data_IF_535541513462
#
_entry.id   IF_535541513462
#
_cell.length_a   1.000
_cell.length_b   1.000
_cell.length_c   1.000
_cell.angle_alpha   90.00
_cell.angle_beta   90.00
_cell.angle_gamma   90.00
#
_symmetry.space_group_name_H-M   'P 1'
#
loop_
_entity.id
_entity.type
_entity.pdbx_description
1 polymer ?
#
# COMPACT_ATOMS: atom_id res chain seq x y z
N UNK A 1 30.90 -21.42 9.55
CA UNK A 1 29.89 -20.70 9.71
C UNK A 1 30.09 -20.09 8.40
N UNK A 2 29.05 -20.08 7.40
CA UNK A 2 29.29 -19.47 6.48
C UNK A 2 28.70 -17.84 6.43
N UNK A 3 28.90 -16.89 6.30
CA UNK A 3 28.40 -15.36 6.76
C UNK A 3 27.41 -15.08 5.32
N UNK A 4 26.00 -15.14 6.26
CA UNK A 4 24.56 -14.80 5.41
C UNK A 4 25.06 -13.41 5.11
N UNK A 5 25.08 -12.84 4.27
CA UNK A 5 25.34 -11.52 3.84
C UNK A 5 23.93 -10.77 3.84
N UNK A 6 23.40 -10.45 4.60
CA UNK A 6 22.18 -9.35 4.75
C UNK A 6 22.54 -8.72 3.48
N UNK A 7 20.90 -8.65 2.34
CA UNK A 7 20.97 -8.01 1.25
C UNK A 7 20.03 -6.38 2.04
N UNK A 8 20.40 -5.43 1.26
CA UNK A 8 19.72 -3.84 1.76
C UNK A 8 18.37 -4.15 0.56
N UNK A 9 16.88 -3.69 1.30
CA UNK A 9 16.14 -3.74 0.67
C UNK A 9 16.15 -2.98 -0.97
N UNK A 10 17.15 -2.50 -0.87
CA UNK A 10 17.28 -2.08 -2.45
C UNK A 10 17.71 -3.33 -3.31
N UNK A 11 18.32 -3.62 -2.99
CA UNK A 11 19.37 -4.62 -3.72
C UNK A 11 18.19 -6.44 -4.00
N UNK A 12 17.08 -6.41 -2.56
CA UNK A 12 16.30 -7.36 -2.48
C UNK A 12 15.33 -7.20 -3.63
N UNK A 13 14.81 -5.60 -4.32
CA UNK A 13 14.14 -5.10 -4.75
C UNK A 13 14.70 -5.45 -6.44
N UNK A 14 15.91 -6.18 -6.36
CA UNK A 14 16.78 -5.90 -7.38
C UNK A 14 15.86 -7.33 -8.54
N UNK A 15 15.42 -7.05 -9.85
CA UNK A 15 14.77 -8.05 -10.52
C UNK A 15 13.53 -8.59 -9.89
N UNK A 16 12.93 -7.54 -9.02
CA UNK A 16 11.17 -7.70 -9.09
C UNK A 16 10.85 -6.80 -9.83
N UNK A 17 9.50 -7.44 -10.15
CA UNK A 17 8.35 -6.42 -11.32
C UNK A 17 7.45 -6.18 -10.84
N UNK A 18 6.65 -5.15 -10.84
CA UNK A 18 5.26 -4.97 -10.13
C UNK A 18 4.35 -4.07 -11.64
N UNK A 19 3.34 -4.81 -11.40
CA UNK A 19 2.04 -4.38 -12.57
C UNK A 19 1.62 -3.16 -12.36
N UNK A 20 1.63 -2.44 -10.63
CA UNK A 20 1.08 -1.97 -10.18
C UNK A 20 1.63 -0.76 -9.45
N UNK A 21 1.45 0.61 -9.22
CA UNK A 21 2.35 1.47 -8.66
C UNK A 21 1.59 2.15 -7.08
N UNK A 22 2.79 2.72 -6.67
CA UNK A 22 2.43 3.54 -5.37
C UNK A 22 0.99 4.31 -5.59
N UNK A 23 0.09 4.86 -4.34
CA UNK A 23 -1.08 5.40 -4.50
C UNK A 23 -2.14 5.15 -5.80
N UNK A 24 -1.92 3.45 -6.62
CA UNK A 24 -2.98 3.37 -7.34
C UNK A 24 -3.80 2.96 -6.41
N UNK A 25 -5.28 3.26 -6.26
CA UNK A 25 -6.52 2.74 -6.07
C UNK A 25 -6.76 1.56 -6.90
N UNK A 26 -6.87 0.48 -5.82
CA UNK A 26 -7.32 -1.29 -6.50
C UNK A 26 -8.67 -2.08 -6.20
N UNK A 27 -9.34 -2.55 -6.75
CA UNK A 27 -10.48 -3.65 -6.35
C UNK A 27 -9.48 -4.88 -6.17
N UNK A 28 -10.02 -5.51 -5.00
CA UNK A 28 -9.12 -7.13 -4.69
C UNK A 28 -11.31 -7.79 -5.07
N UNK A 29 -10.59 -9.12 -5.18
CA UNK A 29 -10.91 -10.08 -5.30
C UNK A 29 -12.43 -10.20 -4.99
N UNK A 30 -12.41 -10.42 -3.20
CA UNK A 30 -12.96 -10.08 -1.89
C UNK A 30 -14.09 -9.29 -2.00
N UNK A 31 -14.09 -7.91 -2.93
CA UNK A 31 -15.27 -6.75 -3.21
C UNK A 31 -14.36 -5.29 -2.27
N UNK A 32 -13.52 -5.67 -1.75
CA UNK A 32 -12.61 -4.37 -1.17
C UNK A 32 -12.08 -3.70 -1.61
N UNK A 33 -12.13 -2.66 -1.84
CA UNK A 33 -10.97 -1.36 -2.24
C UNK A 33 -9.82 -1.29 -1.13
N UNK A 34 -8.73 -1.06 -2.10
CA UNK A 34 -7.76 -0.77 -1.62
C UNK A 34 -6.25 0.21 -1.53
N UNK A 35 -5.57 0.69 -1.39
CA UNK A 35 -4.76 1.74 -1.95
C UNK A 35 -3.31 1.63 -1.72
N UNK A 36 -2.72 0.82 -2.53
CA UNK A 36 -1.02 0.61 -2.19
C UNK A 36 -0.08 1.80 -1.79
N UNK A 37 0.36 1.32 -0.65
CA UNK A 37 0.99 2.11 0.11
C UNK A 37 2.71 1.97 0.17
N UNK A 38 3.19 0.39 -0.48
CA UNK A 38 4.36 0.41 -0.57
C UNK A 38 4.30 -1.42 -0.99
N UNK A 39 5.71 -1.47 -2.24
CA UNK A 39 6.36 -2.41 -2.83
C UNK A 39 6.50 -4.01 -1.38
N UNK A 40 6.34 -4.92 -1.79
CA UNK A 40 6.52 -5.83 -0.60
C UNK A 40 7.91 -7.00 -1.33
N UNK A 41 8.25 -8.08 -0.89
CA UNK A 41 9.67 -8.53 -1.27
C UNK A 41 9.58 -9.36 -2.11
N UNK A 42 8.43 -9.74 -2.88
CA UNK A 42 7.79 -10.69 -3.64
C UNK A 42 7.43 -9.84 -5.00
N UNK A 43 7.67 -10.03 -6.51
CA UNK A 43 7.31 -9.65 -7.60
C UNK A 43 5.30 -9.52 -6.84
N UNK A 44 4.87 -8.16 -7.77
CA UNK A 44 3.79 -8.65 -8.02
C UNK A 44 3.46 -8.54 -6.00
N UNK A 45 4.03 -8.40 -5.25
CA UNK A 45 3.56 -8.21 -3.45
C UNK A 45 3.22 -6.83 -3.36
N UNK A 46 2.13 -6.29 -2.88
CA UNK A 46 2.08 -4.53 -2.64
C UNK A 46 1.41 -4.62 -0.61
N UNK A 47 1.50 -4.07 0.20
CA UNK A 47 1.32 -3.81 1.39
C UNK A 47 0.18 -2.63 1.21
N UNK A 48 -0.89 -2.49 1.12
CA UNK A 48 -2.35 -1.85 0.96
C UNK A 48 -3.16 -1.35 2.51
N UNK A 49 -3.49 -0.17 2.22
CA UNK A 49 -4.52 -0.01 3.36
C UNK A 49 -6.16 0.18 2.52
N UNK A 50 -6.79 -0.90 3.68
CA UNK A 50 -8.16 -1.16 3.17
C UNK A 50 -9.36 -0.68 3.23
N UNK A 51 -10.08 0.03 2.64
CA UNK A 51 -11.26 0.53 2.51
C UNK A 51 -12.59 -0.07 2.43
N UNK A 52 -13.23 0.42 3.41
CA UNK A 52 -14.31 -0.83 3.94
C UNK A 52 -15.73 0.14 4.21
N UNK A 53 -16.74 -0.37 4.10
CA UNK A 53 -18.23 0.05 3.72
C UNK A 53 -18.14 1.31 4.36
N UNK A 54 -17.51 1.32 5.69
CA UNK A 54 -17.66 2.62 6.78
C UNK A 54 -16.75 3.91 6.39
N UNK A 55 -15.49 3.32 5.95
CA UNK A 55 -14.45 4.08 5.62
C UNK A 55 -13.34 3.17 5.47
N UNK A 56 -12.41 4.39 5.51
CA UNK A 56 -10.90 3.89 5.46
C UNK A 56 -10.17 3.59 6.69
N UNK A 57 -10.00 2.27 7.33
CA UNK A 57 -9.34 1.78 8.62
C UNK A 57 -7.77 1.77 8.51
N UNK A 58 -6.79 2.81 8.55
CA UNK A 58 -5.72 3.31 9.07
C UNK A 58 -4.81 1.96 10.06
N UNK A 59 -4.31 1.74 9.71
CA UNK A 59 -3.70 0.72 10.54
C UNK A 59 -4.52 -1.14 10.18
N UNK A 60 -5.02 -1.13 9.62
CA UNK A 60 -5.41 -2.50 9.02
C UNK A 60 -4.80 -2.96 7.70
N UNK A 61 -3.62 -2.37 7.27
CA UNK A 61 -3.56 -2.38 6.22
C UNK A 61 -2.56 -3.74 6.24
N UNK A 62 -2.65 -4.56 5.42
CA UNK A 62 -2.34 -5.79 4.73
C UNK A 62 -1.60 -6.24 3.49
N UNK A 63 -1.16 -7.28 3.22
CA UNK A 63 -0.34 -7.96 1.92
C UNK A 63 -1.28 -8.36 1.28
N UNK A 64 -1.20 -7.72 -0.06
CA UNK A 64 -2.19 -8.27 -1.54
C UNK A 64 -1.37 -8.60 -2.64
N UNK A 65 -1.54 -9.41 -3.75
CA UNK A 65 -1.00 -9.58 -4.65
C UNK A 65 -1.94 -9.48 -6.37
N UNK A 66 -0.85 -9.05 -7.18
CA UNK A 66 -1.29 -9.09 -8.27
C UNK A 66 -1.07 -10.52 -9.06
N UNK A 67 -0.03 -11.64 -8.62
CA UNK A 67 -0.10 -12.76 -8.54
C UNK A 67 -0.91 -14.03 -8.24
N UNK A 68 -1.50 -14.73 -8.88
CA UNK A 68 -2.43 -15.79 -8.20
C UNK A 68 -1.57 -16.64 -7.13
N UNK A 69 -0.38 -16.94 -7.73
CA UNK A 69 0.45 -17.74 -6.87
C UNK A 69 0.57 -18.02 -5.25
N UNK A 70 -0.17 -16.48 -4.78
CA UNK A 70 0.09 -16.50 -3.80
C UNK A 70 -1.58 -16.29 -2.84
N UNK A 71 -1.63 -16.54 -1.53
CA UNK A 71 -3.23 -16.99 -0.45
C UNK A 71 -3.63 -15.99 0.01
N UNK A 72 -3.31 -14.16 -0.54
CA UNK A 72 -4.04 -13.06 0.07
C UNK A 72 -4.88 -12.37 -0.91
N UNK A 73 -5.84 -11.68 -0.43
CA UNK A 73 -6.30 -11.25 -1.39
C UNK A 73 -5.77 -10.86 -2.76
N UNK A 74 -6.36 -10.84 -3.90
CA UNK A 74 -5.72 -10.60 -5.42
C UNK A 74 -6.51 -9.52 -5.93
N UNK A 75 -5.38 -8.77 -6.31
CA UNK A 75 -5.72 -7.51 -7.74
C UNK A 75 -6.39 -7.72 -8.36
N UNK A 76 -8.10 -7.40 -8.87
CA UNK A 76 -8.64 -7.53 -9.79
C UNK A 76 -8.32 -6.39 -11.31
N UNK A 77 -8.30 -5.24 -10.74
CA UNK A 77 -8.39 -3.87 -11.62
C UNK A 77 -8.13 -2.89 -10.23
N UNK A 78 -7.45 -1.85 -11.46
CA UNK A 78 -7.00 -0.84 -11.04
C UNK A 78 -8.44 0.57 -10.93
N UNK A 79 -9.04 0.91 -10.15
CA UNK A 79 -10.02 2.14 -9.85
C UNK A 79 -9.62 3.31 -10.38
N UNK A 80 -9.98 3.51 -11.70
CA UNK A 80 -9.61 5.16 -12.11
C UNK A 80 -10.49 5.98 -11.13
N UNK A 81 -9.83 7.31 -11.36
CA UNK A 81 -10.60 8.67 -10.40
C UNK A 81 -11.02 8.49 -8.97
N UNK A 82 -10.38 6.97 -8.52
CA UNK A 82 -10.87 7.32 -7.00
C UNK A 82 -9.27 7.57 -6.35
N UNK A 83 -7.98 7.48 -6.76
CA UNK A 83 -7.17 7.63 -6.25
C UNK A 83 -6.55 8.86 -5.37
N UNK A 84 -7.32 10.17 -5.59
CA UNK A 84 -6.97 11.26 -4.96
C UNK A 84 -7.98 11.55 -4.27
N UNK A 85 -9.40 10.91 -4.11
CA UNK A 85 -10.03 10.26 -2.87
C UNK A 85 -9.83 9.95 -2.20
N UNK A 86 -9.25 8.76 -2.15
CA UNK A 86 -8.98 7.85 -1.39
C UNK A 86 -7.43 8.38 -0.98
N UNK A 87 -6.37 8.58 -1.46
CA UNK A 87 -5.24 9.44 -0.73
C UNK A 87 -5.70 10.97 0.16
N UNK A 88 -6.69 11.80 -0.09
CA UNK A 88 -7.41 12.29 0.58
C UNK A 88 -7.72 12.06 2.10
N UNK A 89 -8.63 10.30 1.89
CA UNK A 89 -9.06 9.90 3.13
C UNK A 89 -7.88 8.97 4.03
N UNK A 90 -7.22 8.52 3.19
CA UNK A 90 -5.81 7.86 4.25
C UNK A 90 -5.20 9.25 4.79
N UNK A 91 -4.91 10.26 4.07
CA UNK A 91 -4.67 11.91 4.77
C UNK A 91 -5.54 12.24 6.12
N UNK A 92 -6.41 12.04 5.79
CA UNK A 92 -7.39 12.99 6.84
C UNK A 92 -7.34 11.90 8.12
N UNK A 93 -7.66 10.53 8.61
CA UNK A 93 -7.51 9.54 8.76
C UNK A 93 -6.09 9.28 9.68
N UNK A 94 -4.48 9.58 9.00
CA UNK A 94 -3.61 9.69 9.68
C UNK A 94 -3.68 10.68 10.80
N UNK A 95 -4.15 11.87 9.59
CA UNK A 95 -4.07 13.18 10.87
C UNK A 95 -4.53 12.88 12.25
N UNK A 96 -5.61 12.75 11.81
CA UNK A 96 -6.68 11.56 13.34
C UNK A 96 -6.61 11.00 13.98
N UNK A 97 -5.22 10.17 13.64
CA UNK A 97 -4.71 9.32 14.65
C UNK A 97 -3.52 9.30 15.34
N UNK A 98 -3.03 10.62 14.79
CA UNK A 98 -1.74 11.22 15.48
C UNK A 98 -1.92 12.22 16.33
N UNK A 99 -2.97 12.32 16.73
CA UNK A 99 -3.85 13.33 18.06
C UNK A 99 -3.61 12.16 19.00
N UNK A 100 -3.61 10.82 19.03
CA UNK A 100 -3.97 9.72 19.89
C UNK A 100 -2.76 8.65 20.00
N UNK A 101 -1.63 8.47 18.83
CA UNK A 101 -1.02 7.58 19.17
C UNK A 101 0.48 8.24 18.77
N UNK A 102 1.74 7.18 19.17
CA UNK A 102 2.62 7.64 19.12
C UNK A 102 3.51 6.83 17.74
N UNK A 103 2.96 6.75 17.31
CA UNK A 103 3.51 6.30 15.61
C UNK A 103 3.46 7.92 14.64
N UNK A 104 4.65 8.41 14.42
CA UNK A 104 4.80 9.19 13.54
C UNK A 104 4.50 8.74 12.07
N UNK A 105 3.06 9.28 11.22
CA UNK A 105 3.28 9.15 10.25
C UNK A 105 3.13 9.84 9.16
N UNK A 106 4.18 11.40 9.42
CA UNK A 106 4.30 12.67 9.02
C UNK A 106 5.26 12.19 7.65
N UNK A 107 5.94 11.18 7.53
CA UNK A 107 6.66 10.75 5.75
C UNK A 107 5.73 10.09 5.13
N UNK A 108 4.79 9.40 5.39
CA UNK A 108 3.54 9.00 4.73
C UNK A 108 2.87 9.80 4.32
N UNK A 109 2.69 10.92 5.06
CA UNK A 109 1.91 11.91 4.62
C UNK A 109 2.49 12.76 3.47
N UNK A 110 4.05 12.79 3.62
CA UNK A 110 4.55 14.04 3.09
C UNK A 110 4.69 13.10 1.10
N UNK A 111 4.99 11.48 1.60
CA UNK A 111 4.95 10.89 0.30
C UNK A 111 3.57 10.74 -0.47
N UNK A 112 2.40 11.20 0.43
CA UNK A 112 0.97 10.88 -0.31
C UNK A 112 0.40 12.43 -1.11
N UNK A 113 1.06 13.36 -0.46
CA UNK A 113 0.99 14.49 -0.74
C UNK A 113 1.69 15.31 -1.80
N UNK A 114 2.81 14.48 -2.01
CA UNK A 114 3.81 14.40 -3.14
C UNK A 114 3.43 13.57 -4.42
N UNK A 115 2.34 12.88 -3.98
CA UNK A 115 2.15 12.02 -4.85
C UNK A 115 0.53 12.52 -5.91
N UNK A 116 0.18 13.76 -5.18
CA UNK A 116 -1.15 14.42 -5.41
C UNK A 116 -0.59 15.11 -6.69
N UNK A 117 0.59 16.33 -6.45
CA UNK A 117 0.83 16.95 -7.15
C UNK A 117 1.95 16.68 -8.41
N UNK A 118 1.84 15.33 -8.87
CA UNK A 118 2.26 15.06 -9.78
C UNK A 118 1.44 14.57 -11.06
#
# INVERSE_FOLDING_TARGET
MKHVKELTMKEMRKGLTFKHRLFDAVLLNDGRNALILGYGVYSDQYWCEMVYPDGLHVGEADWVSADLSFSCPQIVEVIPNCRDTLINKVIDEYKAREIGYILDYSRIIEDLLNAMDM
#
